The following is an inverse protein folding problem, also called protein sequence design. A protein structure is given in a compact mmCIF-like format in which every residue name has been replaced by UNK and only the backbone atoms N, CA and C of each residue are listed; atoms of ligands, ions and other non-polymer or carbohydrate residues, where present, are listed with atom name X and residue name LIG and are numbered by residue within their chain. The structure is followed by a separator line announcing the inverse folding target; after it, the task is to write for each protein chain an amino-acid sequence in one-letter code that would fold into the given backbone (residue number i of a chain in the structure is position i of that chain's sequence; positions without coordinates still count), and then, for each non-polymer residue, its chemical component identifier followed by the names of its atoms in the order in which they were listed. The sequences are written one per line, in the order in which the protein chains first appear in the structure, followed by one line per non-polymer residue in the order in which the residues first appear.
data_IF_663624402194
#
_entry.id   IF_663624402194
#
_cell.length_a   1.000
_cell.length_b   1.000
_cell.length_c   1.000
_cell.angle_alpha   90.00
_cell.angle_beta   90.00
_cell.angle_gamma   90.00
#
_symmetry.space_group_name_H-M   'P 1'
#
loop_
_entity.id
_entity.type
_entity.pdbx_description
1 polymer ?
#
# COMPACT_ATOMS: atom_id res chain seq x y z
N UNK A 1 19.06 -38.10 7.60
CA UNK A 1 19.63 -37.14 7.75
C UNK A 1 20.15 -36.34 6.80
N UNK A 2 20.20 -35.12 6.39
CA UNK A 2 20.74 -34.28 4.85
C UNK A 2 21.12 -33.41 5.69
N UNK A 3 22.18 -32.83 5.20
CA UNK A 3 22.73 -31.01 5.24
C UNK A 3 22.70 -30.35 3.49
N UNK A 4 22.52 -29.53 3.60
CA UNK A 4 22.01 -27.96 2.63
C UNK A 4 23.00 -27.10 2.59
N UNK A 5 23.92 -26.87 2.14
CA UNK A 5 24.73 -25.82 1.67
C UNK A 5 24.60 -25.36 0.06
N UNK A 6 24.10 -23.83 0.14
CA UNK A 6 24.13 -22.71 -1.06
C UNK A 6 25.38 -22.60 -1.82
N UNK A 7 25.41 -22.72 -2.53
CA UNK A 7 26.87 -22.69 -3.63
C UNK A 7 26.55 -21.71 -4.91
N UNK A 8 27.51 -20.87 -5.10
CA UNK A 8 26.71 -19.36 -6.16
C UNK A 8 26.58 -18.18 -5.62
N UNK A 9 25.34 -17.86 -6.15
CA UNK A 9 24.57 -16.63 -5.68
C UNK A 9 23.67 -16.92 -4.83
N UNK A 10 24.14 -16.23 -3.34
CA UNK A 10 23.01 -16.83 -2.09
C UNK A 10 21.70 -16.14 -2.42
N UNK A 11 21.66 -14.84 -3.13
CA UNK A 11 20.90 -13.25 -2.96
C UNK A 11 20.63 -13.32 -4.14
N UNK A 12 19.58 -12.94 -4.59
CA UNK A 12 18.52 -12.68 -6.06
C UNK A 12 17.67 -11.30 -5.57
N UNK A 13 17.97 -10.05 -5.90
CA UNK A 13 16.90 -9.21 -6.27
C UNK A 13 15.79 -9.35 -7.01
N UNK A 14 14.30 -8.83 -6.11
CA UNK A 14 13.04 -9.11 -6.51
C UNK A 14 12.46 -7.85 -5.92
N UNK A 15 12.26 -6.75 -7.20
CA UNK A 15 11.81 -5.57 -7.11
C UNK A 15 10.25 -5.97 -6.45
N UNK A 16 9.80 -6.48 -6.70
CA UNK A 16 8.61 -6.41 -5.84
C UNK A 16 8.56 -6.46 -4.81
N UNK A 17 9.28 -6.98 -3.75
CA UNK A 17 9.55 -7.23 -2.46
C UNK A 17 10.19 -5.78 -2.07
N UNK A 18 11.14 -4.64 -2.44
CA UNK A 18 11.25 -3.54 -2.03
C UNK A 18 10.11 -2.89 -1.04
N UNK A 19 10.25 -2.52 -0.02
CA UNK A 19 9.57 -1.36 0.85
C UNK A 19 10.61 0.11 1.37
N UNK A 20 9.84 0.74 0.99
CA UNK A 20 9.94 2.10 1.57
C UNK A 20 9.45 2.75 3.03
N UNK A 21 9.80 2.81 3.84
CA UNK A 21 9.79 3.67 5.09
C UNK A 21 10.27 5.21 5.20
N UNK A 22 9.04 6.34 5.77
CA UNK A 22 9.83 7.10 6.00
C UNK A 22 10.35 6.98 7.42
N UNK A 23 11.46 7.59 7.50
CA UNK A 23 11.97 8.16 8.59
C UNK A 23 13.17 9.52 8.68
N UNK A 24 12.55 10.10 9.92
CA UNK A 24 13.33 11.69 9.96
C UNK A 24 12.49 12.56 8.50
N UNK A 25 13.55 12.93 7.93
CA UNK A 25 13.03 13.89 6.56
C UNK A 25 13.44 12.99 5.41
N UNK A 26 13.63 11.58 5.53
CA UNK A 26 13.85 11.19 4.26
C UNK A 26 13.46 9.77 4.44
N UNK A 27 13.47 9.12 2.58
CA UNK A 27 12.36 8.15 2.70
C UNK A 27 13.95 7.02 2.68
N UNK A 28 13.79 5.82 3.19
CA UNK A 28 14.73 5.00 2.99
C UNK A 28 14.24 3.68 2.40
N UNK A 29 14.39 3.20 0.82
CA UNK A 29 13.77 1.95 0.60
C UNK A 29 14.91 1.05 0.90
N UNK A 30 14.63 -0.16 1.14
CA UNK A 30 15.23 -1.37 1.74
C UNK A 30 15.04 -2.20 0.37
N UNK A 31 15.73 -2.55 -0.54
CA UNK A 31 15.86 -3.85 -1.69
C UNK A 31 15.37 -4.87 -0.91
N UNK A 32 13.73 -5.33 -2.25
CA UNK A 32 13.82 -6.80 -1.73
C UNK A 32 14.88 -7.96 -2.75
N UNK A 33 14.68 -8.86 -1.93
CA UNK A 33 15.88 -10.42 -1.80
C UNK A 33 15.14 -11.46 -1.61
N UNK A 34 15.68 -12.54 -2.62
CA UNK A 34 15.11 -13.78 -2.24
C UNK A 34 16.58 -14.33 -2.27
N UNK A 35 16.88 -15.06 -0.52
CA UNK A 35 18.11 -15.27 0.14
C UNK A 35 17.65 -17.04 0.21
N UNK A 36 19.12 -17.71 -0.69
CA UNK A 36 19.07 -19.24 0.25
C UNK A 36 19.64 -19.36 1.01
N UNK A 37 18.88 -20.51 2.21
CA UNK A 37 18.95 -20.91 2.94
C UNK A 37 20.24 -21.89 2.81
N UNK A 38 20.90 -22.36 3.58
CA UNK A 38 21.87 -23.25 4.75
C UNK A 38 21.23 -23.97 5.89
N UNK A 39 21.26 -25.30 5.82
CA UNK A 39 20.86 -26.12 6.62
C UNK A 39 20.85 -27.50 6.90
N UNK A 40 19.85 -28.29 7.63
CA UNK A 40 19.83 -29.64 7.94
C UNK A 40 18.02 -29.89 8.27
N UNK A 41 18.20 -31.46 7.63
CA UNK A 41 17.05 -32.01 8.04
C UNK A 41 17.16 -33.67 8.47
N UNK A 42 16.42 -34.42 9.52
CA UNK A 42 16.65 -34.94 10.01
C UNK A 42 14.99 -35.89 10.09
N UNK A 43 14.92 -37.14 9.63
CA UNK A 43 13.36 -37.73 9.93
C UNK A 43 14.17 -39.48 9.90
N UNK A 44 12.92 -39.69 10.75
CA UNK A 44 12.79 -41.55 11.66
C UNK A 44 11.80 -41.88 10.66
N UNK A 45 11.86 -43.03 10.19
CA UNK A 45 10.41 -43.84 9.56
C UNK A 45 10.03 -45.14 10.41
N UNK A 46 9.05 -45.12 10.60
CA UNK A 46 8.76 -46.46 11.29
C UNK A 46 7.33 -47.28 10.02
N UNK A 47 7.38 -48.63 10.37
CA UNK A 47 6.64 -49.18 9.17
C UNK A 47 5.27 -49.39 10.33
N UNK A 48 4.05 -49.01 10.26
CA UNK A 48 3.13 -49.51 10.94
C UNK A 48 2.80 -50.85 10.93
N UNK A 49 2.25 -51.56 11.69
CA UNK A 49 1.87 -52.91 11.47
C UNK A 49 0.08 -52.94 11.55
N UNK A 50 -0.15 -52.27 10.14
CA UNK A 50 -1.23 -52.13 9.78
C UNK A 50 -1.61 -53.81 8.44
N UNK A 51 -0.77 -53.84 8.16
CA UNK A 51 -0.66 -54.84 6.88
C UNK A 51 0.49 -55.56 7.16
N UNK A 52 0.20 -56.94 6.82
CA UNK A 52 1.19 -58.46 6.45
C UNK A 52 3.00 -57.64 5.97
N UNK A 53 3.64 -58.08 6.81
CA UNK A 53 5.04 -57.89 6.27
C UNK A 53 5.13 -58.23 4.61
N UNK A 54 4.46 -59.22 4.34
CA UNK A 54 4.60 -59.80 2.87
C UNK A 54 3.48 -59.37 1.86
N UNK A 55 2.03 -58.59 2.33
CA UNK A 55 1.13 -58.01 1.83
C UNK A 55 1.10 -57.35 0.23
N UNK A 56 2.71 -57.05 0.00
CA UNK A 56 2.96 -55.83 -1.04
C UNK A 56 2.23 -54.25 -0.22
N UNK A 57 1.53 -54.66 0.35
CA UNK A 57 1.15 -53.06 1.41
C UNK A 57 1.65 -52.84 2.20
N UNK A 58 2.16 -51.45 2.20
CA UNK A 58 2.97 -50.88 3.27
C UNK A 58 2.74 -49.75 3.86
N UNK A 59 2.22 -49.63 5.04
CA UNK A 59 2.04 -48.13 5.48
C UNK A 59 3.36 -47.92 6.07
N UNK A 60 3.78 -46.54 6.18
CA UNK A 60 4.95 -45.72 7.05
C UNK A 60 4.32 -44.57 7.67
N UNK A 61 5.15 -44.23 9.12
CA UNK A 61 4.57 -43.16 9.35
C UNK A 61 6.40 -42.65 9.74
N UNK A 62 6.49 -41.14 9.48
CA UNK A 62 8.21 -40.63 9.58
C UNK A 62 7.46 -39.25 10.75
N UNK A 63 8.70 -39.17 11.52
CA UNK A 63 8.47 -37.74 12.46
C UNK A 63 10.32 -37.35 12.13
N UNK A 64 10.25 -36.16 12.19
CA UNK A 64 11.45 -35.64 12.08
C UNK A 64 11.26 -34.21 12.39
N UNK A 65 12.37 -33.06 11.81
CA UNK A 65 12.27 -31.58 11.51
C UNK A 65 13.41 -31.16 10.76
N UNK A 66 13.67 -30.16 11.10
CA UNK A 66 14.51 -29.44 10.12
C UNK A 66 14.99 -28.00 10.73
N UNK A 67 16.10 -27.09 10.42
CA UNK A 67 16.38 -26.25 10.82
C UNK A 67 17.53 -25.52 9.88
N UNK A 68 16.78 -24.39 8.76
CA UNK A 68 17.64 -23.52 8.16
C UNK A 68 17.89 -22.21 8.39
N UNK A 69 18.87 -21.69 8.09
CA UNK A 69 19.41 -20.43 8.76
C UNK A 69 20.33 -19.66 7.41
N UNK A 70 20.09 -18.37 7.33
CA UNK A 70 21.15 -17.68 6.43
C UNK A 70 21.69 -16.76 7.24
N UNK A 71 22.77 -16.21 6.74
CA UNK A 71 24.02 -14.78 7.01
C UNK A 71 23.08 -14.04 6.81
N UNK A 72 22.69 -13.64 6.18
CA UNK A 72 21.83 -12.65 5.94
C UNK A 72 20.66 -11.97 6.93
N UNK A 73 21.13 -10.66 6.99
CA UNK A 73 20.43 -10.42 8.38
C UNK A 73 19.05 -9.85 7.87
N UNK A 74 18.32 -9.85 9.49
CA UNK A 74 16.93 -10.01 9.17
C UNK A 74 16.26 -10.85 8.37
N UNK A 75 16.71 -12.02 8.17
CA UNK A 75 15.90 -13.43 7.80
C UNK A 75 15.69 -14.00 8.61
N UNK A 76 14.48 -14.79 9.08
CA UNK A 76 14.10 -15.27 10.40
C UNK A 76 14.53 -17.00 10.25
N UNK A 77 14.86 -17.64 10.89
CA UNK A 77 15.41 -19.32 11.07
C UNK A 77 13.79 -19.76 10.35
N UNK A 78 14.11 -20.74 9.40
CA UNK A 78 13.41 -22.04 8.80
C UNK A 78 13.39 -22.95 9.62
N UNK A 79 12.35 -23.30 10.71
CA UNK A 79 12.92 -24.39 12.05
C UNK A 79 11.68 -25.29 12.14
N UNK A 80 11.46 -26.10 12.20
CA UNK A 80 9.89 -26.88 13.00
C UNK A 80 9.79 -28.38 12.97
N UNK A 81 9.20 -28.98 13.29
CA UNK A 81 8.63 -30.41 13.05
C UNK A 81 8.05 -30.63 11.55
N UNK A 82 8.42 -31.98 11.42
CA UNK A 82 7.68 -32.76 10.37
C UNK A 82 7.27 -33.75 10.50
N UNK A 83 5.78 -34.36 9.90
CA UNK A 83 4.87 -35.77 9.92
C UNK A 83 4.93 -36.16 8.61
N UNK A 84 5.12 -36.98 8.58
CA UNK A 84 4.81 -37.67 7.33
C UNK A 84 4.11 -39.21 6.67
N UNK A 85 3.16 -39.50 6.30
CA UNK A 85 2.61 -40.75 6.10
C UNK A 85 2.37 -41.34 4.68
N UNK A 86 3.11 -42.25 4.73
CA UNK A 86 3.58 -42.87 3.26
C UNK A 86 2.45 -44.29 2.99
N UNK A 87 2.11 -44.43 2.00
CA UNK A 87 1.16 -45.52 1.50
C UNK A 87 2.10 -46.35 0.30
N UNK A 88 2.28 -47.56 0.68
CA UNK A 88 3.33 -47.89 -0.64
C UNK A 88 2.44 -49.19 -1.15
N UNK A 89 2.18 -49.42 -2.93
CA UNK A 89 1.17 -50.63 -3.12
C UNK A 89 2.77 -51.07 -4.04
N UNK A 90 3.18 -52.25 -3.87
CA UNK A 90 4.50 -53.15 -4.73
C UNK A 90 3.45 -53.99 -5.50
N UNK A 91 4.22 -54.57 -6.59
CA UNK A 91 3.28 -55.20 -7.90
C UNK A 91 2.55 -55.19 -8.08
N UNK A 92 1.70 -53.28 -8.33
CA UNK A 92 0.75 -53.44 -9.28
C UNK A 92 -0.12 -54.49 -10.03
N UNK A 93 -1.27 -55.06 -9.69
CA UNK A 93 -1.39 -55.97 -10.99
C UNK A 93 -1.99 -55.91 -12.14
N UNK A 94 -2.20 -54.55 -12.64
CA UNK A 94 -2.02 -53.73 -13.45
C UNK A 94 -0.89 -53.07 -14.84
N UNK A 95 0.17 -53.19 -14.39
CA UNK A 95 1.50 -52.82 -13.86
C UNK A 95 2.92 -53.73 -14.34
N UNK A 96 4.23 -53.10 -14.73
CA UNK A 96 4.43 -54.72 -14.87
C UNK A 96 5.27 -54.72 -13.90
N UNK A 97 5.68 -56.39 -13.59
CA UNK A 97 6.62 -56.65 -12.51
C UNK A 97 7.84 -55.91 -11.75
N UNK A 98 7.37 -55.81 -10.51
CA UNK A 98 8.24 -54.48 -9.72
C UNK A 98 7.79 -53.38 -9.80
N UNK A 99 6.53 -53.20 -10.50
CA UNK A 99 6.55 -51.76 -10.36
C UNK A 99 5.65 -51.33 -8.61
N UNK A 100 6.07 -50.04 -8.57
CA UNK A 100 5.14 -49.26 -6.60
C UNK A 100 4.78 -48.59 -7.64
N UNK A 101 3.65 -48.13 -6.39
CA UNK A 101 3.16 -46.86 -6.48
C UNK A 101 2.62 -46.16 -4.93
N UNK A 102 3.02 -45.23 -4.65
CA UNK A 102 3.02 -44.50 -3.40
C UNK A 102 2.33 -43.41 -3.06
N UNK A 103 1.54 -43.50 -2.27
CA UNK A 103 0.47 -42.45 -1.96
C UNK A 103 1.30 -41.14 -0.33
N UNK A 104 1.83 -40.42 -0.18
CA UNK A 104 1.81 -39.80 0.52
C UNK A 104 1.35 -38.40 1.05
N UNK A 105 1.06 -38.52 2.24
CA UNK A 105 0.71 -37.24 2.87
C UNK A 105 1.80 -36.45 4.06
N UNK A 106 1.94 -35.36 3.87
CA UNK A 106 2.82 -34.19 4.51
C UNK A 106 2.66 -33.38 5.33
N UNK A 107 2.76 -33.35 6.68
CA UNK A 107 2.83 -31.81 7.22
C UNK A 107 3.64 -31.35 8.07
N UNK A 108 3.98 -30.22 7.88
CA UNK A 108 5.10 -29.52 8.56
C UNK A 108 4.57 -28.07 9.00
N UNK A 109 5.18 -27.69 10.03
CA UNK A 109 4.98 -26.05 10.87
C UNK A 109 6.37 -25.65 11.08
N UNK A 110 6.52 -24.22 10.72
CA UNK A 110 7.38 -23.31 11.32
C UNK A 110 7.09 -21.85 11.37
N UNK A 111 7.45 -20.73 12.11
CA UNK A 111 7.32 -19.53 12.54
C UNK A 111 6.84 -18.88 10.98
N UNK A 112 7.64 -18.79 10.19
CA UNK A 112 7.64 -17.56 8.89
C UNK A 112 6.99 -18.22 8.03
N UNK A 113 6.63 -19.61 7.55
CA UNK A 113 5.02 -19.84 6.41
C UNK A 113 3.92 -20.58 7.23
N UNK A 114 4.31 -20.66 9.01
CA UNK A 114 3.21 -21.26 9.38
C UNK A 114 2.79 -22.80 9.22
N UNK A 115 1.93 -23.23 8.77
CA UNK A 115 1.27 -24.63 9.11
C UNK A 115 1.20 -25.10 7.30
N UNK A 116 1.89 -26.01 6.99
CA UNK A 116 1.39 -26.31 5.53
C UNK A 116 1.36 -28.13 5.29
N UNK A 117 0.46 -28.31 4.69
CA UNK A 117 0.52 -29.78 4.06
C UNK A 117 0.76 -30.04 2.94
N UNK A 118 0.65 -31.26 2.88
CA UNK A 118 1.13 -31.59 0.86
C UNK A 118 0.68 -33.06 0.67
N UNK A 119 0.20 -33.51 -0.36
CA UNK A 119 0.06 -34.92 -0.74
C UNK A 119 0.67 -35.07 -1.81
N UNK A 120 1.52 -36.09 -1.92
CA UNK A 120 2.19 -37.01 -3.35
C UNK A 120 1.66 -38.42 -3.64
N UNK A 121 1.41 -38.07 -5.14
CA UNK A 121 1.53 -39.26 -5.34
C UNK A 121 2.88 -39.84 -6.51
N UNK A 122 3.51 -41.31 -6.59
CA UNK A 122 4.60 -41.66 -7.05
C UNK A 122 4.38 -43.04 -7.98
N UNK A 123 4.94 -42.88 -9.32
CA UNK A 123 4.91 -43.74 -9.75
C UNK A 123 6.41 -44.27 -9.99
N UNK A 124 6.77 -45.86 -9.71
CA UNK A 124 7.77 -46.05 -9.88
C UNK A 124 7.66 -47.70 -10.82
N UNK A 125 8.57 -47.50 -11.90
CA UNK A 125 8.89 -48.27 -13.20
C UNK A 125 10.07 -49.05 -13.17
N UNK A 126 10.75 -50.10 -13.24
CA UNK A 126 11.83 -50.33 -13.24
C UNK A 126 12.12 -50.98 -15.08
N UNK A 127 13.55 -50.12 -14.78
CA UNK A 127 14.18 -50.13 -16.13
C UNK A 127 13.92 -51.81 -17.35
N UNK A 128 14.07 -52.80 -15.74
CA UNK A 128 13.93 -54.10 -16.85
C UNK A 128 13.07 -54.56 -17.12
N UNK A 129 11.63 -54.15 -16.84
CA UNK A 129 10.44 -54.29 -17.90
C UNK A 129 10.71 -53.42 -19.13
N UNK A 130 11.36 -52.84 -19.65
CA UNK A 130 11.61 -52.33 -20.98
C UNK A 130 12.40 -53.20 -21.70
N UNK A 131 13.57 -53.95 -21.05
CA UNK A 131 14.67 -54.72 -21.73
C UNK A 131 14.51 -55.99 -22.69
N UNK A 132 13.27 -56.32 -21.90
CA UNK A 132 12.66 -57.80 -22.98
C UNK A 132 13.12 -59.19 -22.02
N UNK A 133 14.21 -58.57 -21.06
CA UNK A 133 14.18 -60.45 -20.18
C UNK A 133 13.31 -61.13 -19.63
N UNK A 134 13.45 -62.39 -20.45
CA UNK A 134 12.33 -63.21 -19.98
C UNK A 134 12.88 -63.72 -19.04
N UNK A 135 13.74 -63.43 -18.05
CA UNK A 135 14.11 -63.86 -16.65
C UNK A 135 13.62 -62.95 -15.69
N UNK A 136 12.16 -62.88 -14.92
CA UNK A 136 11.89 -62.20 -14.01
C UNK A 136 12.49 -61.45 -13.11
N UNK A 137 13.31 -60.55 -12.74
CA UNK A 137 13.64 -59.97 -11.81
C UNK A 137 13.29 -60.72 -10.62
N UNK A 138 13.69 -60.85 -9.86
CA UNK A 138 13.48 -61.75 -9.05
C UNK A 138 12.70 -60.88 -7.86
N UNK A 139 11.53 -61.17 -7.31
CA UNK A 139 11.15 -60.71 -6.49
C UNK A 139 11.95 -60.08 -4.92
N UNK A 140 11.92 -59.00 -4.93
CA UNK A 140 12.76 -58.12 -4.00
C UNK A 140 12.57 -58.52 -2.57
N UNK A 141 13.26 -58.95 -1.94
CA UNK A 141 12.67 -59.03 -0.36
C UNK A 141 12.43 -57.54 0.44
N UNK A 142 11.85 -57.37 1.18
CA UNK A 142 11.64 -56.41 2.09
C UNK A 142 13.02 -55.28 2.11
N UNK A 143 13.94 -55.83 2.58
CA UNK A 143 15.07 -55.26 2.52
C UNK A 143 15.84 -54.35 1.03
N UNK A 144 15.71 -55.54 0.00
CA UNK A 144 16.53 -54.69 -1.11
C UNK A 144 15.59 -53.71 -1.81
N UNK A 145 14.03 -54.36 -1.69
CA UNK A 145 13.13 -52.82 -2.07
C UNK A 145 14.02 -51.66 -1.03
N UNK A 146 13.97 -51.64 0.07
CA UNK A 146 14.64 -50.79 0.32
C UNK A 146 16.13 -49.84 0.35
N UNK A 147 16.96 -50.70 -0.45
CA UNK A 147 18.04 -50.11 -1.24
C UNK A 147 17.75 -49.69 -2.58
N UNK A 148 16.70 -49.90 -2.82
CA UNK A 148 16.35 -49.50 -4.21
C UNK A 148 15.35 -47.60 -3.85
N UNK A 149 14.76 -47.52 -3.09
CA UNK A 149 14.22 -46.53 -2.74
C UNK A 149 15.49 -45.09 -2.73
N UNK A 150 14.44 -43.97 -2.92
CA UNK A 150 15.62 -42.71 -3.46
C UNK A 150 15.73 -42.08 -1.98
N UNK A 151 16.82 -41.36 -1.74
CA UNK A 151 17.58 -40.57 -0.99
C UNK A 151 15.88 -40.03 -0.82
N UNK A 152 15.80 -39.93 0.77
CA UNK A 152 14.75 -38.92 1.18
C UNK A 152 15.43 -38.12 1.68
N UNK A 153 15.31 -36.47 1.11
CA UNK A 153 15.84 -35.52 0.74
C UNK A 153 14.94 -34.12 0.32
N UNK A 154 15.11 -33.01 0.98
CA UNK A 154 14.14 -32.03 0.10
C UNK A 154 14.91 -32.11 -1.04
N UNK A 155 13.91 -31.59 -2.13
CA UNK A 155 14.00 -31.59 -3.43
C UNK A 155 14.50 -29.87 -3.64
N UNK A 156 13.97 -29.50 -3.01
CA UNK A 156 13.53 -27.77 -3.58
C UNK A 156 14.92 -27.16 -2.43
N UNK A 157 15.71 -26.21 -3.13
CA UNK A 157 16.26 -25.26 -2.24
C UNK A 157 15.50 -23.97 -1.30
N UNK A 158 15.93 -23.86 -0.24
CA UNK A 158 14.73 -23.65 0.71
C UNK A 158 15.40 -21.98 0.72
N UNK A 159 14.56 -21.26 0.37
CA UNK A 159 14.36 -20.06 0.38
C UNK A 159 13.86 -18.80 0.82
N UNK A 160 13.86 -17.57 1.45
CA UNK A 160 13.43 -16.80 2.28
C UNK A 160 13.40 -15.20 1.44
N UNK A 161 12.04 -14.74 0.72
CA UNK A 161 12.10 -13.60 0.51
C UNK A 161 11.21 -12.34 1.26
N UNK A 162 12.20 -11.23 0.98
CA UNK A 162 11.85 -10.36 1.47
C UNK A 162 12.62 -8.83 1.44
N UNK A 163 12.39 -7.61 2.18
CA UNK A 163 13.42 -6.59 1.86
C UNK A 163 14.35 -6.62 2.97
N UNK A 164 15.83 -7.28 2.63
CA UNK A 164 16.43 -7.84 3.29
C UNK A 164 17.69 -7.10 2.61
N UNK A 165 17.76 -6.75 1.38
CA UNK A 165 19.10 -6.36 0.72
C UNK A 165 19.26 -4.79 0.99
N UNK A 166 20.33 -4.55 0.31
CA UNK A 166 20.74 -2.87 0.53
C UNK A 166 19.76 -2.06 0.51
N UNK A 167 19.94 -0.65 1.50
CA UNK A 167 19.09 0.34 1.79
C UNK A 167 19.27 1.79 1.53
N UNK A 168 18.83 2.42 0.71
CA UNK A 168 18.92 3.37 -0.11
C UNK A 168 18.23 4.64 -0.18
N UNK A 169 18.18 6.20 0.05
CA UNK A 169 17.76 7.11 0.32
C UNK A 169 16.85 7.59 -0.75
N UNK A 170 15.32 7.21 -1.02
CA UNK A 170 15.12 8.14 -2.18
C UNK A 170 15.11 9.45 -2.57
N UNK A 171 15.29 10.26 -3.71
CA UNK A 171 15.62 11.17 -4.07
C UNK A 171 14.24 11.62 -5.11
N UNK A 172 13.54 11.32 -5.45
CA UNK A 172 12.67 11.42 -6.17
C UNK A 172 11.54 10.64 -6.35
N UNK A 173 10.21 10.92 -6.71
CA UNK A 173 8.62 10.11 -6.33
C UNK A 173 8.93 8.98 -7.98
N UNK A 174 8.23 8.16 -8.37
CA UNK A 174 7.96 7.25 -9.19
C UNK A 174 7.58 8.02 -10.76
N UNK A 175 7.46 9.31 -10.68
CA UNK A 175 7.04 10.21 -12.14
C UNK A 175 8.11 11.03 -11.56
N UNK A 176 9.32 10.73 -11.57
CA UNK A 176 10.85 11.58 -11.51
C UNK A 176 10.12 12.92 -11.02
N UNK A 177 9.19 13.64 -10.01
CA UNK A 177 9.52 14.77 -9.24
C UNK A 177 10.84 15.00 -8.26
N UNK A 178 11.64 15.69 -7.73
CA UNK A 178 12.43 15.48 -6.86
C UNK A 178 11.49 15.37 -5.20
N UNK A 179 12.02 15.24 -4.37
CA UNK A 179 11.26 14.90 -2.75
C UNK A 179 11.97 16.29 -2.15
N UNK A 180 11.04 16.90 -1.58
CA UNK A 180 11.17 17.68 -0.21
C UNK A 180 10.65 17.26 0.71
N UNK A 181 11.22 16.49 1.97
CA UNK A 181 9.96 16.41 3.07
C UNK A 181 10.14 17.43 4.09
N UNK A 182 8.82 18.52 4.98
CA UNK A 182 9.00 18.82 5.58
C UNK A 182 8.17 18.82 6.66
N UNK A 183 8.40 19.07 8.38
CA UNK A 183 8.08 19.19 9.36
C UNK A 183 8.34 19.93 10.32
N UNK A 184 7.31 19.50 11.69
CA UNK A 184 7.70 20.88 12.51
C UNK A 184 8.37 20.55 13.17
N UNK A 185 9.47 20.06 13.00
CA UNK A 185 10.75 19.86 13.83
C UNK A 185 11.74 20.89 13.09
N UNK A 186 11.37 21.08 11.67
CA UNK A 186 12.73 21.88 10.61
C UNK A 186 11.91 22.46 10.37
N UNK A 187 10.66 23.21 10.41
CA UNK A 187 9.51 24.32 10.26
C UNK A 187 9.72 25.07 11.55
N UNK A 188 10.56 26.35 11.42
CA UNK A 188 9.98 26.96 12.87
C UNK A 188 8.81 28.13 12.99
N UNK A 189 8.38 28.78 11.74
CA UNK A 189 7.48 29.52 11.80
C UNK A 189 6.91 29.32 10.24
N UNK A 190 6.06 29.98 10.00
CA UNK A 190 5.15 30.07 8.49
C UNK A 190 5.79 30.55 7.41
N UNK A 191 7.08 31.80 8.08
CA UNK A 191 8.13 32.31 7.01
C UNK A 191 9.02 30.93 6.63
N UNK A 192 9.80 30.38 7.20
CA UNK A 192 10.67 29.04 7.35
C UNK A 192 9.73 27.91 6.36
N UNK A 193 8.40 27.60 6.69
CA UNK A 193 7.60 26.83 5.89
C UNK A 193 7.58 27.34 4.23
N UNK A 194 7.05 29.09 4.14
CA UNK A 194 7.00 29.37 2.69
C UNK A 194 8.48 29.50 2.08
N UNK A 195 9.35 29.78 2.59
CA UNK A 195 11.02 29.51 2.01
C UNK A 195 11.14 27.72 1.58
N UNK A 196 10.86 26.76 2.55
CA UNK A 196 10.58 25.67 2.62
C UNK A 196 10.11 24.93 0.75
N UNK A 197 8.59 25.36 0.78
CA UNK A 197 7.99 25.46 -0.25
C UNK A 197 8.22 26.22 -1.34
N UNK A 198 8.99 27.21 -1.42
CA UNK A 198 9.86 27.90 -2.70
C UNK A 198 10.95 26.86 -2.93
N UNK A 199 11.63 26.72 -2.19
CA UNK A 199 12.58 26.43 -2.64
C UNK A 199 12.20 25.11 -3.31
N UNK A 200 11.92 24.22 -2.96
CA UNK A 200 10.83 22.90 -3.54
C UNK A 200 10.70 23.47 -4.91
N UNK A 201 10.46 24.53 -5.06
CA UNK A 201 9.85 24.70 -6.34
C UNK A 201 8.47 23.91 -6.87
N UNK A 202 8.61 23.81 -8.06
CA UNK A 202 7.11 22.76 -9.03
C UNK A 202 7.66 20.98 -8.55
N UNK A 203 8.07 20.92 -8.07
CA UNK A 203 8.25 19.54 -7.38
C UNK A 203 7.09 18.84 -6.28
N UNK A 204 7.54 17.70 -5.52
CA UNK A 204 6.77 17.08 -4.66
C UNK A 204 7.01 17.00 -3.39
N UNK A 205 6.15 18.08 -2.76
CA UNK A 205 6.65 18.37 -0.98
C UNK A 205 5.50 17.11 0.19
N UNK A 206 6.30 16.74 0.60
CA UNK A 206 6.01 15.74 1.77
C UNK A 206 5.89 16.27 3.54
N UNK A 207 4.52 16.63 3.74
CA UNK A 207 4.34 17.54 4.91
C UNK A 207 4.48 16.09 6.07
N UNK A 208 4.88 15.78 6.94
CA UNK A 208 5.23 14.43 7.74
C UNK A 208 4.43 14.64 9.44
N UNK A 209 3.34 15.72 9.45
CA UNK A 209 3.16 16.04 10.51
C UNK A 209 2.15 17.28 10.82
N UNK A 210 1.80 17.96 11.84
CA UNK A 210 1.52 19.22 12.17
C UNK A 210 2.29 20.57 12.04
N UNK A 211 1.88 20.87 11.28
CA UNK A 211 2.49 22.24 11.34
C UNK A 211 1.64 23.50 10.96
N UNK A 212 1.68 24.38 12.47
CA UNK A 212 0.85 25.18 13.19
C UNK A 212 1.48 26.42 12.29
N UNK A 213 0.51 27.67 11.56
CA UNK A 213 0.33 28.64 10.83
C UNK A 213 -0.09 29.98 11.36
N UNK A 214 0.66 30.91 11.58
CA UNK A 214 0.26 32.25 12.20
C UNK A 214 0.47 33.31 10.74
N UNK A 215 0.88 33.05 9.57
CA UNK A 215 0.59 34.03 7.97
C UNK A 215 0.26 33.29 7.18
N UNK A 216 -0.08 33.52 6.16
CA UNK A 216 -0.46 32.46 4.79
C UNK A 216 0.48 32.08 4.61
N UNK A 217 -0.11 30.93 4.20
CA UNK A 217 1.02 29.55 3.37
C UNK A 217 1.13 30.06 2.12
N UNK A 218 2.21 29.74 1.13
CA UNK A 218 2.12 30.26 -0.22
C UNK A 218 2.92 28.76 -0.90
N UNK A 219 1.47 28.15 -1.92
CA UNK A 219 2.27 27.01 -2.79
C UNK A 219 2.50 27.67 -4.26
N UNK A 220 3.96 27.29 -4.43
CA UNK A 220 3.99 27.49 -5.85
C UNK A 220 3.45 26.91 -6.77
N UNK A 221 3.59 27.54 -8.21
CA UNK A 221 2.82 26.71 -9.22
C UNK A 221 3.48 25.65 -9.60
N UNK A 222 2.89 24.35 -9.98
CA UNK A 222 3.74 23.21 -10.68
C UNK A 222 3.89 22.05 -9.15
N UNK A 223 3.27 22.88 -8.17
CA UNK A 223 3.82 21.55 -6.46
C UNK A 223 2.96 21.08 -6.31
N UNK A 224 3.09 19.70 -5.95
CA UNK A 224 2.84 18.30 -5.18
C UNK A 224 2.50 18.55 -3.87
N UNK A 225 1.76 19.08 -3.06
CA UNK A 225 1.70 18.98 -1.61
C UNK A 225 1.30 17.61 -1.05
N UNK A 226 1.49 16.51 -0.51
CA UNK A 226 1.36 15.38 -0.23
C UNK A 226 1.49 15.30 1.67
N UNK A 227 0.24 14.86 2.25
CA UNK A 227 -0.49 15.07 3.41
C UNK A 227 -0.65 13.42 3.57
N UNK A 228 -1.09 12.67 2.79
CA UNK A 228 -1.25 11.26 3.47
C UNK A 228 -1.12 10.58 2.43
N UNK A 229 -1.34 8.95 2.66
CA UNK A 229 -2.04 7.96 1.66
C UNK A 229 -0.33 7.34 1.22
N UNK A 230 -1.04 6.45 -0.21
CA UNK A 230 0.90 5.72 -0.62
C UNK A 230 1.30 6.61 -1.82
N UNK A 231 2.95 7.02 -1.58
CA UNK A 231 3.98 7.60 -2.06
C UNK A 231 4.72 6.52 -2.64
N UNK A 232 4.68 6.55 -3.89
CA UNK A 232 5.82 5.99 -4.81
C UNK A 232 7.05 6.80 -4.79
N UNK A 233 8.12 6.13 -4.62
CA UNK A 233 9.46 6.79 -4.27
C UNK A 233 10.34 6.18 -4.97
N UNK A 234 11.75 6.68 -5.41
CA UNK A 234 12.63 6.12 -6.51
C UNK A 234 14.24 6.60 -5.52
N UNK A 235 14.72 5.69 -5.63
CA UNK A 235 16.21 5.74 -5.36
C UNK A 235 17.18 6.16 -6.56
N UNK A 236 18.27 6.83 -6.05
CA UNK A 236 18.99 7.23 -6.97
C UNK A 236 19.71 5.78 -8.16
N UNK A 237 19.92 4.37 -7.55
CA UNK A 237 20.19 3.11 -7.96
C UNK A 237 19.21 2.59 -8.76
N UNK A 238 17.91 3.26 -8.76
CA UNK A 238 16.49 2.81 -9.53
C UNK A 238 16.00 2.15 -8.90
N UNK A 239 15.49 2.14 -7.73
CA UNK A 239 15.09 0.88 -6.80
C UNK A 239 13.55 2.00 -6.62
N UNK A 240 12.55 1.19 -7.04
CA UNK A 240 11.07 1.44 -6.50
C UNK A 240 10.52 0.69 -5.59
N UNK A 241 9.57 1.73 -5.06
CA UNK A 241 9.10 1.38 -3.76
C UNK A 241 7.95 2.28 -3.18
N UNK A 242 6.94 1.62 -2.58
CA UNK A 242 5.62 2.56 -2.17
C UNK A 242 5.69 2.85 -0.78
N UNK A 243 5.88 3.68 -0.44
CA UNK A 243 5.94 4.17 0.95
C UNK A 243 3.90 4.73 1.45
N UNK A 244 3.76 4.21 2.88
CA UNK A 244 2.42 4.62 3.32
C UNK A 244 2.40 5.65 4.49
N UNK A 245 1.98 6.90 4.54
CA UNK A 245 2.08 7.60 5.02
C UNK A 245 0.44 8.14 5.77
N UNK A 246 0.95 8.33 7.20
CA UNK A 246 -0.41 9.07 7.90
C UNK A 246 -0.72 10.13 7.40
N UNK A 247 -1.85 11.10 7.89
CA UNK A 247 -2.53 11.99 7.74
C UNK A 247 -1.54 12.76 8.64
N UNK A 248 -1.30 14.38 7.45
CA UNK A 248 -0.28 15.39 7.94
C UNK A 248 -1.43 16.69 8.24
N UNK A 249 -1.02 17.75 8.90
CA UNK A 249 -2.29 18.99 8.07
C UNK A 249 -1.24 20.25 8.93
N UNK A 250 -1.95 21.07 8.00
CA UNK A 250 -1.56 22.37 8.21
C UNK A 250 -2.64 23.50 8.76
N UNK A 251 -2.74 24.14 9.74
CA UNK A 251 -3.51 24.80 10.36
C UNK A 251 -3.21 26.12 11.19
N UNK A 252 -4.06 27.03 10.63
CA UNK A 252 -4.20 28.41 11.05
C UNK A 252 -5.38 28.76 12.25
N UNK A 253 -5.06 28.44 13.76
CA UNK A 253 -5.33 28.20 14.77
C UNK A 253 -5.93 30.22 15.58
N UNK A 254 -7.26 30.13 15.66
CA UNK A 254 -7.48 31.49 16.00
C UNK A 254 -6.65 32.74 15.38
N UNK A 255 -6.21 32.88 13.95
CA UNK A 255 -5.86 34.11 13.45
C UNK A 255 -6.55 34.85 12.43
N UNK A 256 -6.09 36.08 12.41
CA UNK A 256 -7.19 36.82 12.02
C UNK A 256 -7.00 36.81 9.71
N UNK A 257 -6.42 35.65 9.81
CA UNK A 257 -6.20 35.05 8.26
C UNK A 257 -7.41 35.26 7.91
N UNK A 258 -7.59 36.19 6.92
CA UNK A 258 -8.71 35.41 5.40
C UNK A 258 -8.52 34.22 4.55
N UNK A 259 -7.24 34.39 5.00
CA UNK A 259 -6.64 32.54 3.63
C UNK A 259 -5.71 32.22 4.52
N UNK A 260 -6.05 30.66 4.52
CA UNK A 260 -4.71 30.38 5.50
C UNK A 260 -3.55 29.80 4.35
N UNK A 261 -4.27 29.59 3.13
CA UNK A 261 -3.55 28.97 1.89
C UNK A 261 -3.61 29.65 0.47
N UNK A 262 -2.81 29.99 0.12
CA UNK A 262 -2.73 30.40 -1.45
C UNK A 262 -1.90 29.68 -2.19
N UNK A 263 -2.52 28.94 -3.40
CA UNK A 263 -1.97 28.09 -3.97
C UNK A 263 -1.51 28.73 -5.38
N UNK A 264 -0.94 28.24 -6.51
CA UNK A 264 -0.67 28.33 -7.47
C UNK A 264 -0.85 27.83 -8.84
N UNK A 265 -0.83 28.01 -10.02
CA UNK A 265 -1.02 27.22 -11.28
C UNK A 265 -0.92 25.48 -11.20
N UNK A 266 -1.17 24.75 -11.54
CA UNK A 266 -1.09 23.47 -12.24
C UNK A 266 -0.43 22.44 -10.23
N UNK A 267 -1.42 22.78 -9.06
CA UNK A 267 -1.12 22.35 -7.55
C UNK A 267 -1.76 21.31 -7.39
N UNK A 268 -1.00 20.60 -6.96
CA UNK A 268 -1.89 19.51 -6.48
C UNK A 268 -1.97 19.53 -4.57
N UNK A 269 -2.83 19.26 -4.10
CA UNK A 269 -2.93 19.19 -2.82
C UNK A 269 -3.72 17.63 -2.72
N UNK A 270 -3.04 16.60 -2.12
CA UNK A 270 -3.26 15.07 -1.44
C UNK A 270 -3.19 15.04 -0.52
N UNK A 271 -4.11 14.01 0.30
CA UNK A 271 -4.48 13.37 1.70
C UNK A 271 -4.10 14.75 2.89
N UNK A 272 -4.21 15.93 2.40
CA UNK A 272 -4.17 16.76 3.55
C UNK A 272 -5.13 17.21 4.71
N UNK A 273 -4.64 17.70 6.04
CA UNK A 273 -5.28 17.93 6.95
C UNK A 273 -5.64 19.65 6.97
N UNK A 274 -6.23 20.29 6.12
CA UNK A 274 -6.17 21.56 6.30
C UNK A 274 -7.22 22.44 6.98
N UNK A 275 -6.59 23.59 8.05
CA UNK A 275 -7.73 24.28 8.71
C UNK A 275 -7.34 25.55 8.94
N UNK A 276 -8.28 26.49 8.81
CA UNK A 276 -8.20 27.69 8.94
C UNK A 276 -9.20 28.64 10.34
N UNK A 277 -9.07 28.79 11.39
CA UNK A 277 -10.01 29.19 12.25
C UNK A 277 -10.04 30.81 13.18
N UNK A 278 -10.67 31.34 13.15
CA UNK A 278 -11.18 32.79 13.95
C UNK A 278 -12.29 33.06 14.32
N UNK A 279 -11.88 33.14 15.74
CA UNK A 279 -12.56 32.95 16.96
C UNK A 279 -13.41 35.32 16.94
N UNK A 280 -13.18 35.81 15.87
CA UNK A 280 -12.64 37.51 16.52
C UNK A 280 -13.34 38.47 15.54
N UNK A 281 -12.62 38.01 14.07
CA UNK A 281 -12.69 38.22 12.59
C UNK A 281 -13.59 38.43 11.58
N UNK A 282 -13.35 39.09 10.17
CA UNK A 282 -14.50 38.86 8.88
C UNK A 282 -13.91 37.55 8.27
N UNK A 283 -14.45 36.53 8.89
CA UNK A 283 -14.77 35.52 7.92
C UNK A 283 -13.48 34.75 7.58
N UNK A 284 -13.33 33.23 7.00
CA UNK A 284 -12.22 32.50 7.11
C UNK A 284 -12.15 31.55 6.23
N UNK A 285 -10.96 31.52 5.19
CA UNK A 285 -11.06 31.21 4.04
C UNK A 285 -9.77 29.31 4.22
N UNK A 286 -9.98 28.19 3.71
CA UNK A 286 -8.47 27.41 4.32
C UNK A 286 -8.00 27.43 2.90
N UNK A 287 -8.82 27.32 1.32
CA UNK A 287 -7.80 27.37 0.48
C UNK A 287 -8.11 28.65 -0.34
N UNK A 288 -6.99 29.40 -0.82
CA UNK A 288 -7.38 30.30 -2.16
C UNK A 288 -6.84 30.10 -3.25
N UNK A 289 -7.91 29.31 -4.18
CA UNK A 289 -7.04 29.05 -5.83
C UNK A 289 -7.35 29.85 -6.63
N UNK A 290 -8.26 31.27 -6.26
CA UNK A 290 -9.02 32.24 -7.30
C UNK A 290 -7.78 32.59 -8.21
N UNK A 291 -8.24 32.52 -9.50
CA UNK A 291 -7.66 33.27 -10.79
C UNK A 291 -6.40 31.91 -11.50
N UNK A 292 -6.98 30.62 -10.63
CA UNK A 292 -5.41 30.21 -10.80
C UNK A 292 -5.76 28.94 -12.45
N UNK A 293 -5.54 28.13 -12.91
CA UNK A 293 -5.43 26.97 -13.79
C UNK A 293 -5.32 25.70 -13.05
N UNK A 294 -5.50 24.78 -13.60
CA UNK A 294 -4.97 23.08 -13.21
C UNK A 294 -4.63 22.56 -12.17
N UNK A 295 -5.45 23.55 -10.58
CA UNK A 295 -5.53 22.71 -9.37
C UNK A 295 -6.38 21.49 -8.80
N UNK A 296 -6.02 20.70 -8.39
CA UNK A 296 -6.50 19.57 -7.80
C UNK A 296 -6.17 19.02 -6.36
N UNK A 297 -7.61 19.61 -5.80
CA UNK A 297 -7.30 19.13 -4.38
C UNK A 297 -8.21 17.87 -3.99
N UNK A 298 -7.48 16.56 -3.15
CA UNK A 298 -8.01 15.20 -2.98
C UNK A 298 -7.73 15.03 -2.12
N UNK A 299 -8.57 13.46 -1.34
CA UNK A 299 -8.78 13.21 -0.27
C UNK A 299 -8.25 14.00 0.65
N UNK A 300 -8.58 14.76 0.65
CA UNK A 300 -7.73 16.35 1.71
C UNK A 300 -9.20 16.31 3.12
N UNK A 301 -9.03 16.19 4.03
CA UNK A 301 -9.82 17.23 5.23
C UNK A 301 -9.87 18.38 5.05
N UNK A 302 -10.60 19.38 4.73
CA UNK A 302 -10.36 21.05 4.84
C UNK A 302 -11.81 21.92 6.25
N UNK A 303 -11.00 22.49 6.81
CA UNK A 303 -12.39 22.37 7.68
C UNK A 303 -11.62 24.16 8.02
N UNK A 304 -13.20 24.92 8.05
CA UNK A 304 -13.08 26.09 8.26
C UNK A 304 -14.14 26.91 9.89
N UNK A 305 -13.48 27.35 10.18
CA UNK A 305 -14.12 28.22 11.31
C UNK A 305 -14.61 29.46 11.61
N UNK A 306 -15.20 30.36 11.47
CA UNK A 306 -15.74 31.64 11.20
C UNK A 306 -16.14 32.12 12.65
N UNK A 307 -15.93 32.71 13.68
CA UNK A 307 -17.09 32.60 14.68
C UNK A 307 -18.37 33.69 14.50
N UNK A 308 -17.44 35.07 13.83
CA UNK A 308 -18.13 36.57 13.28
C UNK A 308 -18.41 36.70 11.28
N UNK A 309 -17.20 36.38 11.21
CA UNK A 309 -17.17 36.35 9.26
C UNK A 309 -17.63 35.16 8.48
N UNK A 310 -17.72 34.00 9.22
CA UNK A 310 -18.24 32.86 8.12
C UNK A 310 -17.04 32.18 7.98
N UNK A 311 -17.26 30.63 7.55
CA UNK A 311 -15.83 29.73 7.60
C UNK A 311 -16.35 29.48 5.62
N UNK A 312 -15.26 29.61 5.07
CA UNK A 312 -15.09 29.01 3.90
C UNK A 312 -14.50 27.79 3.46
N UNK A 313 -14.66 26.61 3.29
CA UNK A 313 -13.49 25.93 2.84
C UNK A 313 -12.49 25.79 1.44
N UNK A 314 -12.93 25.81 0.51
CA UNK A 314 -12.10 26.50 -1.07
C UNK A 314 -13.20 27.22 -1.43
N UNK A 315 -11.94 28.28 -1.67
CA UNK A 315 -12.43 29.33 -3.32
C UNK A 315 -11.62 29.13 -4.63
N UNK A 316 -12.54 28.76 -5.61
CA UNK A 316 -12.26 28.44 -6.54
C UNK A 316 -12.53 29.26 -8.03
N UNK A 317 -12.87 30.74 -7.08
CA UNK A 317 -13.59 31.62 -8.53
C UNK A 317 -12.32 32.12 -9.52
N UNK A 318 -12.75 32.03 -10.60
CA UNK A 318 -12.41 32.09 -11.67
C UNK A 318 -11.05 31.31 -12.32
N UNK A 319 -11.25 30.16 -11.43
CA UNK A 319 -10.31 29.14 -12.14
C UNK A 319 -10.73 28.28 -13.42
N UNK A 320 -9.39 27.92 -14.27
CA UNK A 320 -9.91 27.06 -15.13
C UNK A 320 -9.38 25.68 -14.75
N UNK A 321 -10.29 24.28 -15.29
CA UNK A 321 -9.80 22.89 -14.98
C UNK A 321 -9.66 22.87 -13.31
N UNK A 322 -10.35 23.26 -12.72
CA UNK A 322 -9.90 22.84 -10.98
C UNK A 322 -10.64 21.56 -10.84
N UNK A 323 -9.81 20.64 -10.15
CA UNK A 323 -11.07 19.46 -9.32
C UNK A 323 -10.60 19.62 -8.08
N UNK A 324 -11.86 19.37 -7.18
CA UNK A 324 -11.89 18.99 -6.12
C UNK A 324 -12.79 17.82 -6.12
N UNK A 325 -12.11 16.85 -5.51
CA UNK A 325 -12.85 15.65 -5.29
C UNK A 325 -12.30 14.65 -4.04
N UNK A 326 -13.33 13.61 -3.55
CA UNK A 326 -13.13 13.02 -2.63
C UNK A 326 -12.25 13.76 -1.13
N UNK A 327 -13.16 14.89 -0.82
CA UNK A 327 -12.67 15.43 0.21
C UNK A 327 -13.63 15.30 1.20
N UNK A 328 -13.49 15.92 2.40
CA UNK A 328 -14.21 16.25 3.59
C UNK A 328 -14.45 17.79 4.01
N UNK A 329 -14.89 18.67 3.38
CA UNK A 329 -14.88 19.98 3.39
C UNK A 329 -16.23 20.11 4.68
N UNK A 330 -15.24 20.65 6.16
CA UNK A 330 -16.45 20.87 7.06
C UNK A 330 -16.59 22.50 7.01
N UNK A 331 -17.16 23.35 7.17
CA UNK A 331 -17.31 24.80 7.44
C UNK A 331 -18.76 24.80 8.71
N UNK A 332 -17.73 25.84 9.12
CA UNK A 332 -18.44 26.43 10.27
C UNK A 332 -18.84 28.19 10.91
N UNK A 333 -19.63 28.43 11.32
CA UNK A 333 -19.61 29.75 12.29
C UNK A 333 -20.77 30.18 13.58
N UNK A 334 -20.83 30.72 14.18
CA UNK A 334 -21.49 30.95 15.16
C UNK A 334 -22.68 31.52 14.37
N UNK A 335 -22.81 32.41 13.84
CA UNK A 335 -24.15 33.43 13.73
C UNK A 335 -23.60 33.99 12.24
N UNK A 336 -22.39 33.87 11.06
CA UNK A 336 -22.90 34.03 9.92
C UNK A 336 -23.10 32.28 8.77
N UNK A 337 -23.00 33.06 7.27
CA UNK A 337 -23.00 32.03 6.95
C UNK A 337 -21.80 31.09 6.80
N UNK A 338 -21.73 29.55 6.33
CA UNK A 338 -20.88 28.99 5.85
C UNK A 338 -21.11 28.42 4.75
N UNK A 339 -19.79 28.35 4.22
CA UNK A 339 -19.89 28.02 2.51
C UNK A 339 -19.04 27.19 2.25
N UNK A 340 -19.48 26.06 2.43
CA UNK A 340 -18.46 24.73 1.33
C UNK A 340 -17.10 25.50 0.33
N UNK A 341 -18.24 25.80 -0.72
CA UNK A 341 -17.06 26.04 -1.65
C UNK A 341 -17.23 27.50 -2.66
N UNK A 342 -16.77 28.26 -2.98
CA UNK A 342 -16.79 29.11 -3.88
C UNK A 342 -16.21 29.07 -5.01
N UNK A 343 -17.03 28.81 -6.24
CA UNK A 343 -16.92 28.97 -7.77
C UNK A 343 -17.70 29.77 -8.86
N UNK A 344 -17.79 30.95 -8.41
CA UNK A 344 -18.24 32.09 -9.33
C UNK A 344 -17.00 32.26 -10.36
N UNK A 345 -17.22 31.75 -11.98
CA UNK A 345 -16.04 32.13 -13.30
C UNK A 345 -15.57 30.76 -13.50
N UNK A 346 -15.54 30.24 -12.28
CA UNK A 346 -14.74 29.20 -12.66
C UNK A 346 -14.99 27.91 -14.21
N UNK A 347 -14.22 27.77 -14.90
CA UNK A 347 -13.97 27.08 -16.10
C UNK A 347 -14.24 25.45 -16.10
N UNK A 348 -14.52 24.90 -16.51
CA UNK A 348 -14.57 23.01 -16.66
C UNK A 348 -14.41 22.89 -15.15
N UNK A 349 -14.66 23.03 -14.27
CA UNK A 349 -14.68 22.45 -12.88
C UNK A 349 -15.12 21.59 -12.34
N UNK A 350 -14.54 20.48 -12.09
CA UNK A 350 -15.13 18.94 -11.76
C UNK A 350 -15.26 19.00 -9.96
N UNK A 351 -16.52 18.77 -9.47
CA UNK A 351 -16.46 18.64 -7.99
C UNK A 351 -17.09 17.38 -7.67
N UNK A 352 -16.26 16.19 -7.70
CA UNK A 352 -16.76 14.91 -7.00
C UNK A 352 -16.65 14.09 -6.01
N UNK A 353 -17.36 13.60 -5.53
CA UNK A 353 -17.28 12.58 -4.68
C UNK A 353 -16.35 13.16 -3.08
N UNK A 354 -17.34 14.33 -3.29
CA UNK A 354 -17.11 15.32 -1.69
C UNK A 354 -17.84 15.08 -0.44
N UNK A 355 -18.04 15.34 0.75
CA UNK A 355 -18.38 15.17 1.39
C UNK A 355 -18.40 16.44 2.50
N UNK A 356 -19.70 17.38 2.30
CA UNK A 356 -19.81 18.91 2.80
C UNK A 356 -20.85 18.59 3.96
N UNK A 357 -20.12 18.89 5.39
CA UNK A 357 -20.65 19.57 6.69
C UNK A 357 -20.60 20.95 7.07
N UNK A 358 -21.67 21.14 7.46
CA UNK A 358 -21.72 22.78 7.71
C UNK A 358 -22.75 23.28 8.36
N UNK A 359 -21.70 23.64 9.65
CA UNK A 359 -22.60 24.07 10.89
C UNK A 359 -22.48 25.67 11.33
N UNK A 360 -23.94 26.18 11.24
CA UNK A 360 -24.00 27.36 11.75
C UNK A 360 -25.71 28.01 11.97
N UNK A 361 -25.92 28.89 12.40
CA UNK A 361 -27.19 29.38 12.93
C UNK A 361 -27.74 30.19 11.97
N UNK A 362 -26.85 30.96 10.62
CA UNK A 362 -26.95 31.51 9.62
C UNK A 362 -26.95 30.76 8.24
N UNK A 363 -27.10 31.14 7.15
CA UNK A 363 -27.26 30.14 5.90
C UNK A 363 -26.25 28.98 5.82
N UNK A 364 -26.77 28.19 5.31
CA UNK A 364 -25.99 27.01 4.73
C UNK A 364 -25.73 26.88 3.78
N UNK A 365 -24.69 27.08 2.76
CA UNK A 365 -24.60 27.42 1.38
C UNK A 365 -23.31 26.43 0.84
N UNK A 366 -23.62 25.18 0.38
CA UNK A 366 -22.78 23.96 -0.01
C UNK A 366 -22.04 24.58 -0.59
N UNK A 367 -22.60 25.18 -2.34
CA UNK A 367 -21.88 25.68 -3.09
C UNK A 367 -22.19 26.69 -3.33
N UNK A 368 -21.46 27.87 -4.31
CA UNK A 368 -22.00 29.19 -4.64
C UNK A 368 -21.38 29.84 -5.68
N UNK A 369 -21.61 29.99 -6.59
CA UNK A 369 -21.32 30.52 -7.86
C UNK A 369 -22.24 31.53 -9.05
N UNK A 370 -22.51 31.37 -10.32
CA UNK A 370 -22.89 32.35 -11.21
C UNK A 370 -23.37 31.73 -12.44
N UNK A 371 -23.97 32.18 -13.42
CA UNK A 371 -24.17 31.82 -14.31
C UNK A 371 -23.10 32.00 -15.27
N UNK A 372 -21.61 32.31 -15.26
CA UNK A 372 -20.65 31.88 -16.23
C UNK A 372 -19.77 31.22 -15.42
N UNK A 373 -20.22 30.28 -14.60
CA UNK A 373 -19.41 28.96 -14.00
C UNK A 373 -19.63 27.77 -14.80
N UNK A 374 -18.92 27.21 -15.53
CA UNK A 374 -18.83 25.83 -16.33
C UNK A 374 -18.82 24.70 -15.23
N UNK A 375 -19.36 23.64 -15.03
CA UNK A 375 -18.83 22.40 -14.15
C UNK A 375 -18.72 21.06 -15.43
N UNK A 376 -17.93 20.49 -15.28
CA UNK A 376 -17.79 19.37 -15.83
C UNK A 376 -18.32 18.29 -15.19
N UNK A 377 -18.98 17.04 -16.28
CA UNK A 377 -20.13 16.47 -16.36
C UNK A 377 -19.41 15.05 -15.02
N UNK A 378 -18.49 15.24 -15.10
CA UNK A 378 -17.53 14.28 -13.92
C UNK A 378 -18.38 14.79 -12.55
N UNK A 379 -18.74 15.46 -11.99
CA UNK A 379 -18.78 16.44 -10.75
C UNK A 379 -20.18 15.96 -10.27
N UNK A 380 -20.14 14.49 -9.51
CA UNK A 380 -21.30 13.55 -8.51
C UNK A 380 -20.83 13.17 -7.90
N UNK A 381 -21.88 12.65 -7.17
CA UNK A 381 -20.73 11.42 -6.19
C UNK A 381 -21.16 12.07 -4.54
N UNK A 382 -21.68 14.04 -4.67
CA UNK A 382 -21.64 14.45 -3.46
C UNK A 382 -22.27 14.25 -2.38
N UNK A 383 -22.08 14.54 -1.09
CA UNK A 383 -22.85 14.35 -0.22
C UNK A 383 -22.63 15.90 0.70
N UNK A 384 -23.96 15.90 1.58
CA UNK A 384 -23.86 17.22 1.97
C UNK A 384 -24.92 16.87 3.44
N UNK A 385 -24.37 17.45 4.91
CA UNK A 385 -26.12 17.47 5.92
C UNK A 385 -26.81 18.49 5.61
N UNK A 386 -26.65 19.27 4.36
CA UNK A 386 -27.86 20.02 3.84
C UNK A 386 -27.25 21.74 3.56
N UNK A 387 -28.52 22.34 3.72
CA UNK A 387 -27.64 23.78 3.18
C UNK A 387 -28.76 23.91 1.34
N UNK A 388 -27.72 24.46 0.78
CA UNK A 388 -28.55 24.71 -0.41
C UNK A 388 -27.15 24.95 -1.63
N UNK A 389 -27.63 24.97 -2.49
CA UNK A 389 -26.73 25.48 -3.77
C UNK A 389 -26.82 26.93 -4.17
N UNK A 390 -25.82 28.04 -4.28
CA UNK A 390 -26.68 29.64 -4.38
C UNK A 390 -26.05 30.12 -5.01
N UNK A 391 -26.79 30.46 -6.76
CA UNK A 391 -26.53 30.54 -7.82
C UNK A 391 -27.62 32.12 -8.07
N UNK A 392 -26.67 32.82 -8.45
CA UNK A 392 -27.00 33.77 -8.87
C UNK A 392 -27.94 33.94 -10.44
N UNK A 393 -27.19 33.16 -11.09
CA UNK A 393 -27.80 32.81 -12.86
C UNK A 393 -27.18 31.10 -12.42
N UNK A 394 -27.80 30.52 -13.64
CA UNK A 394 -27.55 28.88 -13.53
C UNK A 394 -26.12 28.63 -14.31
N UNK A 395 -25.32 28.31 -13.78
CA UNK A 395 -24.61 27.29 -14.93
C UNK A 395 -24.29 26.79 -15.89
N UNK A 396 -23.40 26.86 -16.45
CA UNK A 396 -23.19 25.25 -17.25
C UNK A 396 -23.00 24.01 -16.73
N UNK A 397 -23.74 22.92 -17.18
CA UNK A 397 -23.68 21.66 -16.33
C UNK A 397 -24.01 21.66 -14.97
N UNK A 398 -24.15 20.37 -13.96
CA UNK A 398 -24.86 20.15 -12.87
C UNK A 398 -23.85 19.87 -11.91
N UNK A 399 -23.71 19.74 -10.43
CA UNK A 399 -23.08 19.05 -9.41
C UNK A 399 -24.14 18.06 -8.44
N UNK A 400 -23.96 16.73 -8.82
CA UNK A 400 -24.57 15.58 -8.80
C UNK A 400 -24.32 15.71 -7.17
N UNK A 401 -25.57 15.82 -5.73
CA UNK A 401 -25.77 15.75 -4.63
C UNK A 401 -26.92 14.68 -4.25
N UNK A 402 -26.44 13.55 -3.63
CA UNK A 402 -27.42 12.74 -3.10
C UNK A 402 -28.61 13.52 -2.10
N UNK A 403 -28.46 14.38 -1.30
CA UNK A 403 -29.61 15.30 -0.59
C UNK A 403 -30.08 16.31 -0.73
N UNK A 404 -29.42 16.98 -1.99
CA UNK A 404 -29.62 18.34 -2.21
C UNK A 404 -29.90 18.48 -3.45
N UNK A 405 -30.56 19.69 -4.36
CA UNK A 405 -30.37 19.41 -5.69
C UNK A 405 -29.76 20.75 -5.85
N UNK A 406 -28.74 20.77 -6.85
CA UNK A 406 -27.55 22.04 -7.18
C UNK A 406 -27.57 21.76 -8.62
N UNK A 407 -27.65 23.00 -9.51
CA UNK A 407 -27.20 23.80 -10.41
C UNK A 407 -26.26 23.37 -11.26
#
# INVERSE_FOLDING_TARGET
MNAYQPIGEKNKSVDALNTATLTGSSFTVTQGEEVAMQGFDGEVGYRLPVFDVDSGTNLRAYAGGYHFSSDTNGVDDVQGPRLRLDLTFDELPFAWKGSRFSVGAEWQKDDPRGSQGFVSARLRIPFSAFTGDKNPSKTLTTQERRMMDPIVRDIDVVTQAGAYGRSETATETTDGQTITIVNSAGIADTAALNTALTNAGANTVIVTDRIDTTALVIVPAGQTLIGSGAVGVRTPSGMNATAKKKKSALAATDTSLSYMMNIGNNTHIKGMNLSNSNSDGTGTYVVNAQTMSGVVIENSTITSFGATGGGVGVDVRNTTNAIVRNNTITASSNNAGAVGMLINGASNATIADNNFSLSTSGPKTVISGNGTTSIHAGSTGNTTDGGICSFTVAPTGSIGFSTITCP
#
